data_IF_824744242972
#
_entry.id   IF_824744242972
#
_cell.length_a   1.000
_cell.length_b   1.000
_cell.length_c   1.000
_cell.angle_alpha   90.00
_cell.angle_beta   90.00
_cell.angle_gamma   90.00
#
_symmetry.space_group_name_H-M   'P 1'
#
loop_
_entity.id
_entity.type
_entity.pdbx_description
1 polymer ?
#
# COMPACT_ATOMS: atom_id res chain seq x y z
N UNK A 1 15.85 -2.69 -13.55
CA UNK A 1 16.99 -1.97 -12.85
C UNK A 1 17.35 -0.78 -13.87
N UNK A 2 17.67 -0.73 -14.76
CA UNK A 2 17.80 0.37 -16.06
C UNK A 2 17.03 1.36 -16.15
N UNK A 3 15.54 1.35 -16.04
CA UNK A 3 14.78 2.58 -16.05
C UNK A 3 14.65 3.29 -14.54
N UNK A 4 15.18 2.18 -13.36
CA UNK A 4 14.89 3.40 -12.08
C UNK A 4 16.51 3.55 -12.25
N UNK A 5 17.79 3.39 -12.36
CA UNK A 5 18.94 3.72 -12.19
C UNK A 5 18.86 5.43 -13.44
N UNK A 6 17.82 5.08 -14.04
CA UNK A 6 17.83 6.52 -15.40
C UNK A 6 16.43 7.60 -14.26
N UNK A 7 16.17 7.22 -13.36
CA UNK A 7 15.17 8.11 -12.50
C UNK A 7 16.28 8.48 -11.45
N UNK A 8 17.29 8.24 -11.20
CA UNK A 8 18.16 7.93 -9.84
C UNK A 8 18.01 7.46 -8.71
N UNK A 9 17.58 6.24 -9.36
CA UNK A 9 17.46 5.13 -7.79
C UNK A 9 18.46 4.71 -8.09
N UNK A 10 19.01 3.97 -6.42
CA UNK A 10 20.43 3.22 -6.15
C UNK A 10 19.97 1.75 -6.37
N UNK A 11 20.97 1.08 -7.21
CA UNK A 11 19.98 -0.40 -7.24
C UNK A 11 21.29 -1.15 -7.24
N UNK A 12 21.90 -1.56 -5.89
CA UNK A 12 23.26 -1.65 -5.39
C UNK A 12 23.24 -2.93 -5.55
N UNK A 13 22.44 -4.12 -5.88
CA UNK A 13 21.97 -5.47 -6.42
C UNK A 13 21.46 -5.88 -7.26
N UNK A 14 20.98 -6.55 -7.90
CA UNK A 14 19.83 -7.66 -8.58
C UNK A 14 19.59 -8.78 -7.78
N UNK A 15 18.07 -8.53 -7.56
CA UNK A 15 17.05 -9.35 -6.89
C UNK A 15 17.28 -11.04 -8.00
N UNK A 16 17.94 -12.01 -7.30
CA UNK A 16 17.92 -13.44 -7.65
C UNK A 16 16.84 -13.74 -8.37
N UNK A 17 16.97 -14.98 -9.46
CA UNK A 17 15.76 -14.93 -10.16
C UNK A 17 14.83 -16.22 -9.67
N UNK A 18 15.25 -16.52 -9.05
CA UNK A 18 14.27 -17.63 -8.21
C UNK A 18 13.72 -16.85 -7.20
N UNK A 19 14.25 -15.01 -6.44
CA UNK A 19 13.19 -14.80 -5.81
C UNK A 19 12.51 -13.80 -6.61
N UNK A 20 12.28 -13.70 -8.31
CA UNK A 20 11.32 -13.46 -9.10
C UNK A 20 10.49 -13.80 -9.36
N UNK A 21 9.83 -15.02 -8.89
CA UNK A 21 8.71 -15.93 -9.21
C UNK A 21 7.60 -15.36 -8.90
N UNK A 22 6.28 -15.81 -9.68
CA UNK A 22 5.10 -15.31 -9.16
C UNK A 22 4.88 -15.92 -7.44
N UNK A 23 5.36 -16.92 -7.06
CA UNK A 23 4.78 -17.69 -5.91
C UNK A 23 5.58 -16.15 -4.73
N UNK A 24 6.78 -15.64 -5.44
CA UNK A 24 7.72 -14.78 -4.58
C UNK A 24 6.76 -13.41 -3.61
N UNK A 25 6.64 -14.10 -2.09
CA UNK A 25 6.14 -12.90 -1.44
C UNK A 25 6.40 -11.47 -1.73
N UNK A 26 6.13 -10.62 -1.40
CA UNK A 26 6.41 -9.22 -1.02
C UNK A 26 7.37 -9.31 0.40
N UNK A 27 7.60 -9.58 1.11
CA UNK A 27 7.44 -9.71 2.20
C UNK A 27 9.18 -10.79 2.02
N UNK A 28 9.44 -11.72 1.57
CA UNK A 28 10.23 -12.65 0.79
C UNK A 28 11.69 -11.51 0.40
N UNK A 29 11.27 -10.71 -0.90
CA UNK A 29 11.86 -9.83 -0.92
C UNK A 29 12.31 -8.96 -0.40
N UNK A 30 11.64 -8.03 0.55
CA UNK A 30 11.69 -7.50 1.58
C UNK A 30 13.37 -8.26 2.31
N UNK A 31 12.82 -9.25 2.86
CA UNK A 31 13.60 -9.62 3.77
C UNK A 31 14.84 -10.07 2.96
N UNK A 32 14.88 -10.29 1.95
CA UNK A 32 16.57 -10.65 0.88
C UNK A 32 16.98 -9.36 0.67
N UNK A 33 16.15 -8.19 0.71
CA UNK A 33 16.49 -7.15 0.01
C UNK A 33 18.04 -6.60 1.90
N UNK A 34 16.84 -6.46 2.84
CA UNK A 34 17.50 -5.75 3.87
C UNK A 34 18.46 -6.56 4.33
N UNK A 35 18.39 -8.11 4.15
CA UNK A 35 19.87 -9.00 4.65
C UNK A 35 20.99 -8.78 3.62
N UNK A 36 20.90 -8.57 2.05
CA UNK A 36 21.77 -8.11 1.25
C UNK A 36 22.40 -7.07 1.48
N UNK A 37 21.71 -5.56 1.70
CA UNK A 37 21.86 -4.44 2.37
C UNK A 37 23.01 -4.54 3.31
N UNK A 38 22.64 -5.44 4.35
CA UNK A 38 23.53 -5.86 5.91
C UNK A 38 24.44 -6.41 5.39
N UNK A 39 24.68 -7.37 4.37
CA UNK A 39 25.68 -7.87 3.89
C UNK A 39 26.66 -6.86 3.33
N UNK A 40 26.48 -6.19 2.63
CA UNK A 40 27.29 -5.05 1.94
C UNK A 40 27.85 -3.98 2.88
N UNK A 41 27.35 -4.03 4.07
CA UNK A 41 28.08 -2.86 5.17
C UNK A 41 26.72 -2.05 5.12
N UNK A 42 25.78 -1.54 4.70
CA UNK A 42 24.47 -1.18 4.86
C UNK A 42 23.58 -1.11 5.83
N UNK A 43 23.28 -0.44 7.26
CA UNK A 43 22.27 -0.23 7.92
C UNK A 43 21.42 0.24 8.29
N UNK A 44 20.30 0.26 8.14
CA UNK A 44 18.93 0.93 8.12
C UNK A 44 17.79 0.49 9.47
N UNK A 45 17.53 0.92 10.34
CA UNK A 45 15.98 1.18 11.20
C UNK A 45 15.07 1.18 10.82
N UNK A 46 14.09 1.86 9.76
CA UNK A 46 13.30 1.21 8.75
C UNK A 46 13.30 0.99 7.29
N UNK A 47 12.16 0.63 6.91
CA UNK A 47 12.80 -0.08 5.37
C UNK A 47 10.83 0.55 5.15
N UNK A 48 10.91 0.95 4.22
CA UNK A 48 9.44 1.54 3.48
C UNK A 48 9.80 0.57 2.32
N UNK A 49 8.40 0.26 1.57
CA UNK A 49 8.31 -0.48 0.58
C UNK A 49 6.96 0.34 -0.10
N UNK A 50 7.66 0.73 -1.24
CA UNK A 50 6.76 1.62 -2.37
C UNK A 50 6.16 0.67 -3.38
N UNK A 51 5.35 0.08 -3.46
CA UNK A 51 4.41 -0.61 -4.59
C UNK A 51 4.46 0.46 -5.74
N UNK A 52 5.32 -0.26 -7.51
CA UNK A 52 4.83 0.64 -8.38
C UNK A 52 3.90 0.88 -8.92
N UNK A 53 2.65 0.02 -8.85
CA UNK A 53 1.50 -0.31 -9.06
C UNK A 53 0.86 0.90 -8.42
N UNK A 54 1.17 1.93 -7.24
CA UNK A 54 0.50 3.09 -6.86
C UNK A 54 1.32 4.36 -7.34
N UNK A 55 1.45 4.78 -8.45
CA UNK A 55 2.25 5.52 -9.25
C UNK A 55 1.87 7.22 -8.17
N UNK A 56 0.43 7.43 -8.11
CA UNK A 56 0.22 8.74 -8.00
C UNK A 56 0.78 9.20 -5.90
N UNK A 57 1.48 8.56 -5.79
CA UNK A 57 2.12 8.91 -4.20
C UNK A 57 2.71 10.03 -4.34
N UNK A 58 2.92 10.88 -3.22
CA UNK A 58 3.99 11.90 -3.15
C UNK A 58 4.92 12.14 -2.54
N UNK A 59 6.02 12.64 -2.33
CA UNK A 59 7.15 12.63 -1.45
C UNK A 59 6.44 13.08 0.09
N UNK A 60 5.68 14.08 -0.08
CA UNK A 60 5.03 14.08 1.23
C UNK A 60 4.39 13.10 1.99
N UNK A 61 3.67 11.99 1.37
CA UNK A 61 2.84 11.04 2.02
C UNK A 61 4.13 10.19 2.87
N UNK A 62 5.52 10.00 2.01
CA UNK A 62 6.44 8.93 2.32
C UNK A 62 7.12 9.74 3.65
N UNK A 63 6.80 10.79 3.68
CA UNK A 63 8.17 12.04 5.09
C UNK A 63 6.59 11.68 6.11
N UNK A 64 5.70 11.98 5.97
CA UNK A 64 4.66 12.24 7.08
C UNK A 64 4.50 10.84 7.05
N UNK A 65 4.83 9.87 6.48
CA UNK A 65 4.45 8.38 7.14
C UNK A 65 5.39 8.12 8.18
N UNK A 66 6.56 8.47 7.74
CA UNK A 66 7.71 8.58 8.68
C UNK A 66 7.86 9.23 10.40
N UNK A 67 7.16 10.21 9.56
CA UNK A 67 7.34 11.81 10.90
C UNK A 67 5.59 10.65 11.85
N UNK A 68 5.13 9.89 11.52
CA UNK A 68 4.05 9.48 12.07
C UNK A 68 4.37 8.12 13.02
N UNK A 69 5.41 7.73 12.08
CA UNK A 69 6.00 6.45 12.75
C UNK A 69 6.86 6.90 14.01
N UNK A 70 7.40 7.75 14.30
CA UNK A 70 8.33 8.60 15.09
C UNK A 70 7.29 9.20 16.00
N UNK A 71 6.32 9.86 15.75
CA UNK A 71 5.57 10.66 17.01
C UNK A 71 4.61 10.11 17.61
N UNK A 72 3.81 8.87 16.85
CA UNK A 72 3.22 7.75 18.20
C UNK A 72 4.17 6.80 18.58
N UNK A 73 5.41 6.32 18.28
CA UNK A 73 5.88 5.20 18.57
C UNK A 73 5.57 4.09 17.91
N UNK A 74 5.06 4.15 17.06
CA UNK A 74 4.53 3.19 16.33
C UNK A 74 5.61 1.74 15.67
N UNK A 75 5.43 0.76 15.76
CA UNK A 75 6.47 0.05 14.72
C UNK A 75 6.15 -0.23 13.45
N UNK A 76 5.02 0.51 12.75
CA UNK A 76 5.01 0.16 11.39
C UNK A 76 3.89 1.63 10.86
N UNK A 77 3.33 1.91 10.01
CA UNK A 77 2.34 2.47 9.58
C UNK A 77 2.17 2.01 7.95
N UNK A 78 0.99 1.92 7.75
CA UNK A 78 0.70 1.39 6.22
C UNK A 78 -0.44 2.42 5.97
N UNK A 79 -0.38 2.63 4.30
CA UNK A 79 -1.29 3.68 3.61
C UNK A 79 -2.71 2.78 3.50
N UNK A 80 -3.63 4.09 3.65
CA UNK A 80 -5.09 3.11 3.66
C UNK A 80 -5.98 4.60 2.44
N UNK A 81 -6.93 4.30 2.39
CA UNK A 81 -8.03 5.42 1.59
C UNK A 81 -9.33 4.84 2.15
N UNK A 82 -10.10 5.86 1.83
CA UNK A 82 -11.41 5.87 1.86
C UNK A 82 -12.28 4.78 0.99
N UNK A 83 -13.41 4.05 1.36
CA UNK A 83 -13.87 3.35 0.43
C UNK A 83 -14.62 4.20 -0.75
N UNK A 84 -14.61 3.31 -1.70
CA UNK A 84 -16.06 4.36 -2.25
C UNK A 84 -17.23 4.20 -1.96
N UNK A 85 -17.42 2.48 -1.91
CA UNK A 85 -18.67 1.84 -1.27
C UNK A 85 -18.49 1.25 -0.02
N UNK A 86 -19.24 1.09 1.10
CA UNK A 86 -19.29 0.65 2.05
C UNK A 86 -19.25 -0.86 1.93
N UNK A 87 -18.33 -1.30 2.54
CA UNK A 87 -17.66 -2.83 2.71
C UNK A 87 -19.48 -3.58 3.09
N UNK A 88 -20.47 -2.81 3.95
CA UNK A 88 -21.64 -3.60 3.89
C UNK A 88 -22.63 -4.00 2.99
N UNK A 89 -21.87 -2.76 1.78
CA UNK A 89 -22.89 -3.45 0.51
C UNK A 89 -22.48 -4.28 -0.83
N UNK A 90 -21.34 -5.41 0.50
CA UNK A 90 -20.74 -6.09 -0.95
C UNK A 90 -21.24 -7.65 -0.23
N UNK A 91 -20.74 -8.60 -0.88
CA UNK A 91 -20.91 -10.50 -0.55
C UNK A 91 -20.72 -11.21 -1.58
N UNK A 92 -20.30 -12.15 -1.50
CA UNK A 92 -20.06 -13.42 -2.16
C UNK A 92 -21.33 -13.38 -3.00
N UNK A 93 -22.08 -14.12 -4.52
CA UNK A 93 -22.69 -14.20 -5.26
C UNK A 93 -22.39 -16.22 -4.98
N UNK A 94 -23.47 -16.75 -4.76
CA UNK A 94 -23.98 -18.36 -4.94
C UNK A 94 -23.97 -18.54 -6.23
N UNK A 95 -23.43 -19.86 -6.90
CA UNK A 95 -23.80 -20.37 -8.13
C UNK A 95 -24.76 -20.26 -8.87
N UNK A 96 -26.05 -20.30 -8.48
CA UNK A 96 -27.48 -19.69 -8.83
C UNK A 96 -27.35 -17.96 -8.94
N UNK A 97 -26.81 -17.38 -8.67
CA UNK A 97 -26.95 -16.02 -8.38
C UNK A 97 -27.92 -15.55 -7.76
N UNK A 98 -28.83 -16.16 -6.75
CA UNK A 98 -29.36 -15.68 -5.85
C UNK A 98 -29.01 -14.37 -4.86
N UNK A 99 -30.22 -13.24 -4.96
CA UNK A 99 -29.73 -12.21 -4.02
C UNK A 99 -30.32 -12.66 -2.60
N UNK A 100 -31.01 -13.87 -2.11
CA UNK A 100 -31.45 -13.97 -0.84
C UNK A 100 -30.23 -13.94 0.39
N UNK A 101 -29.93 -13.49 1.38
CA UNK A 101 -29.04 -13.41 2.30
C UNK A 101 -28.00 -12.46 1.99
N UNK A 102 -28.15 -11.68 0.55
CA UNK A 102 -27.18 -10.72 -0.37
C UNK A 102 -26.38 -9.86 0.91
N UNK A 103 -27.48 -8.94 1.93
CA UNK A 103 -27.49 -7.81 2.83
C UNK A 103 -28.02 -8.43 4.14
N UNK A 104 -27.76 -8.28 5.07
CA UNK A 104 -28.79 -8.21 6.69
C UNK A 104 -29.69 -7.35 6.59
N UNK A 105 -30.62 -8.00 7.40
CA UNK A 105 -31.68 -6.86 7.58
C UNK A 105 -31.50 -5.49 7.89
N UNK A 106 -30.55 -5.16 8.94
CA UNK A 106 -29.65 -4.43 9.46
C UNK A 106 -29.32 -3.50 7.93
N UNK A 107 -28.57 -3.59 7.08
CA UNK A 107 -27.98 -2.88 5.91
C UNK A 107 -29.44 -2.27 4.82
N UNK A 108 -30.10 -3.75 4.42
CA UNK A 108 -30.93 -3.10 3.74
C UNK A 108 -31.59 -1.75 3.18
N UNK A 109 -31.92 -1.16 4.15
CA UNK A 109 -32.54 -0.01 4.19
C UNK A 109 -31.94 1.22 4.98
N UNK A 110 -30.63 0.68 5.05
CA UNK A 110 -29.78 2.18 5.58
C UNK A 110 -29.33 2.85 4.22
N UNK A 111 -29.43 4.30 4.82
CA UNK A 111 -28.84 5.25 3.29
C UNK A 111 -26.83 5.22 3.43
N UNK A 112 -26.62 5.42 2.04
CA UNK A 112 -25.03 5.51 2.37
C UNK A 112 -24.41 6.43 3.63
N UNK A 113 -24.68 7.74 3.70
CA UNK A 113 -24.46 8.24 4.40
C UNK A 113 -24.97 7.94 6.25
N UNK A 114 -25.43 6.66 6.62
CA UNK A 114 -25.92 6.34 7.96
C UNK A 114 -24.59 5.50 8.02
N UNK A 115 -23.89 4.76 7.09
CA UNK A 115 -22.75 3.66 7.52
C UNK A 115 -21.63 5.11 8.11
N UNK A 116 -20.77 3.97 9.15
CA UNK A 116 -19.09 4.75 9.69
C UNK A 116 -18.45 4.99 8.43
N UNK A 117 -17.15 5.78 8.19
CA UNK A 117 -16.23 5.74 7.34
C UNK A 117 -15.77 4.72 7.47
N UNK A 118 -15.53 3.74 5.87
CA UNK A 118 -14.23 2.49 6.17
C UNK A 118 -13.53 2.95 4.97
N UNK A 119 -12.32 2.48 5.29
CA UNK A 119 -10.89 2.26 5.05
C UNK A 119 -10.42 1.19 4.07
N UNK A 120 -9.98 0.74 3.02
CA UNK A 120 -9.43 -0.36 2.50
C UNK A 120 -7.42 0.61 1.96
N UNK A 121 -6.50 -0.81 2.59
CA UNK A 121 -5.23 -0.47 1.83
C UNK A 121 -5.44 -0.21 0.87
N UNK A 122 -4.15 0.71 0.36
CA UNK A 122 -4.06 1.34 -1.06
C UNK A 122 -2.77 0.44 -1.62
N UNK A 123 -2.10 0.13 -0.87
CA UNK A 123 -0.94 -0.41 -1.28
C UNK A 123 -0.13 0.62 -1.66
N UNK A 124 -0.16 1.85 -1.48
CA UNK A 124 1.17 3.07 -1.92
C UNK A 124 2.49 3.01 -0.84
N UNK A 125 2.19 2.61 0.21
CA UNK A 125 3.54 2.34 1.07
C UNK A 125 3.05 1.41 2.58
N UNK A 126 4.26 0.70 3.12
CA UNK A 126 4.36 0.70 4.27
C UNK A 126 5.75 0.61 4.51
N UNK A 127 5.39 1.18 5.89
CA UNK A 127 6.87 1.95 6.85
C UNK A 127 6.75 0.92 7.68
N UNK A 128 7.78 0.18 8.02
CA UNK A 128 8.15 -0.90 9.04
C UNK A 128 9.97 -1.01 9.55
N UNK A 129 9.91 -0.90 11.13
CA UNK A 129 10.80 -0.70 11.94
C UNK A 129 11.53 -2.29 11.54
N UNK A 130 13.17 -2.41 11.15
CA UNK A 130 13.68 -3.21 10.58
C UNK A 130 13.54 -4.57 11.77
N UNK A 131 14.08 -3.90 13.01
CA UNK A 131 14.42 -4.90 13.79
C UNK A 131 12.94 -5.91 14.05
N UNK A 132 11.64 -4.84 14.35
CA UNK A 132 10.46 -5.93 14.97
C UNK A 132 10.43 -7.08 13.33
N UNK A 133 10.59 -6.18 12.51
CA UNK A 133 10.58 -7.24 11.11
C UNK A 133 11.09 -8.56 11.05
N UNK A 134 12.58 -8.33 11.42
CA UNK A 134 13.79 -9.41 11.87
C UNK A 134 13.52 -10.35 12.75
N UNK A 135 12.72 -9.76 13.85
CA UNK A 135 12.63 -10.92 15.02
C UNK A 135 11.39 -11.34 15.19
N UNK A 136 10.50 -11.36 13.99
CA UNK A 136 9.45 -11.66 14.30
C UNK A 136 9.35 -13.74 13.84
N UNK A 137 8.13 -14.39 14.20
CA UNK A 137 8.20 -15.79 13.79
C UNK A 137 7.56 -16.21 12.32
N UNK A 138 6.81 -15.10 12.08
CA UNK A 138 6.34 -14.91 10.92
C UNK A 138 6.17 -13.23 10.38
N UNK A 139 7.20 -13.33 9.54
CA UNK A 139 7.07 -11.92 9.53
C UNK A 139 6.36 -11.49 8.36
N UNK A 140 5.92 -10.12 8.66
CA UNK A 140 4.44 -9.44 7.77
C UNK A 140 4.68 -8.04 7.68
N UNK A 141 4.16 -7.33 6.88
CA UNK A 141 4.10 -5.82 6.56
C UNK A 141 2.84 -4.75 7.61
N UNK A 142 1.84 -5.73 7.42
CA UNK A 142 0.51 -5.66 8.17
C UNK A 142 0.84 -6.00 10.04
N UNK A 143 1.46 -5.25 10.64
CA UNK A 143 1.57 -5.90 12.31
C UNK A 143 0.10 -5.47 12.91
N UNK A 144 0.21 -6.65 13.39
CA UNK A 144 -1.26 -6.32 14.66
C UNK A 144 -1.05 -5.81 15.66
N UNK A 145 -0.33 -5.35 16.17
CA UNK A 145 -0.01 -4.35 16.94
C UNK A 145 0.95 -3.34 17.05
N UNK A 146 0.88 -2.26 16.95
CA UNK A 146 1.51 -0.64 16.80
C UNK A 146 2.02 -0.64 15.33
N UNK A 147 0.62 -0.21 14.83
CA UNK A 147 0.82 -0.19 13.46
C UNK A 147 -0.18 0.67 13.71
N UNK A 148 -0.03 1.90 12.90
CA UNK A 148 -0.85 3.00 12.36
C UNK A 148 -1.82 3.17 11.02
N UNK A 149 -2.45 3.35 10.91
CA UNK A 149 -2.84 3.91 9.30
C UNK A 149 -2.70 5.47 8.99
N UNK A 150 -1.78 5.29 8.10
CA UNK A 150 -1.97 6.84 6.93
C UNK A 150 -2.75 7.09 6.11
N UNK A 151 -3.49 7.71 6.03
CA UNK A 151 -4.50 8.03 5.35
C UNK A 151 -4.26 8.85 4.10
N UNK A 152 -4.36 8.44 3.10
CA UNK A 152 -4.04 9.22 1.74
C UNK A 152 -5.42 9.36 0.86
N UNK A 153 -5.44 10.46 -0.17
CA UNK A 153 -6.17 10.95 -0.73
C UNK A 153 -7.02 9.88 -1.70
N UNK A 154 -8.05 9.57 -1.89
CA UNK A 154 -8.46 9.28 -2.96
C UNK A 154 -8.30 9.01 -4.20
N UNK A 155 -8.30 10.29 -4.37
CA UNK A 155 -7.59 10.86 -6.05
C UNK A 155 -5.93 10.03 -6.06
N UNK A 156 -5.11 9.93 -5.35
CA UNK A 156 -3.94 9.46 -5.68
C UNK A 156 -3.74 8.07 -4.67
N UNK A 157 -4.76 7.18 -4.63
CA UNK A 157 -4.96 5.91 -4.14
C UNK A 157 -4.94 5.03 -5.03
N UNK A 158 -5.01 5.26 -6.20
CA UNK A 158 -5.33 3.99 -7.55
C UNK A 158 -4.14 2.99 -7.55
N UNK A 159 -4.66 1.73 -7.41
CA UNK A 159 -3.59 0.77 -7.57
C UNK A 159 -3.44 0.27 -9.10
N UNK A 160 -2.68 0.30 -10.12
CA UNK A 160 -2.94 0.19 -11.52
C UNK A 160 -2.76 -1.51 -11.73
N UNK A 161 -3.60 -2.04 -11.71
CA UNK A 161 -3.88 -3.84 -12.06
C UNK A 161 -4.63 -3.92 -13.39
N UNK A 162 -5.30 -2.79 -13.98
CA UNK A 162 -5.91 -2.64 -15.36
C UNK A 162 -5.44 -1.57 -16.58
N UNK A 163 -5.78 -1.77 -17.57
CA UNK A 163 -5.17 -0.81 -18.64
C UNK A 163 -6.39 0.72 -18.16
N UNK A 164 -7.54 0.27 -17.41
CA UNK A 164 -8.71 1.84 -17.08
C UNK A 164 -7.58 2.33 -16.04
N UNK A 165 -6.94 1.54 -15.30
CA UNK A 165 -6.30 1.90 -13.85
C UNK A 165 -5.05 3.14 -14.47
N UNK A 166 -4.66 2.26 -15.13
CA UNK A 166 -3.50 3.13 -15.93
C UNK A 166 -4.05 4.39 -16.61
N UNK A 167 -4.80 4.49 -17.34
CA UNK A 167 -5.19 5.63 -18.05
C UNK A 167 -5.94 6.83 -16.86
N UNK A 168 -6.38 6.48 -15.90
CA UNK A 168 -6.91 7.22 -14.68
C UNK A 168 -5.48 7.90 -13.91
N UNK A 169 -5.15 7.58 -14.06
CA UNK A 169 -3.50 7.42 -13.15
C UNK A 169 -2.88 8.75 -14.19
N UNK A 170 -2.50 8.22 -15.40
CA UNK A 170 -2.30 9.51 -16.56
C UNK A 170 -3.08 11.16 -16.62
N UNK A 171 -4.54 10.61 -16.77
CA UNK A 171 -5.25 11.32 -16.29
C UNK A 171 -5.24 12.49 -15.34
N UNK A 172 -5.04 11.55 -14.18
CA UNK A 172 -4.62 12.64 -12.81
C UNK A 172 -3.27 13.40 -12.77
N UNK A 173 -2.76 12.64 -13.56
CA UNK A 173 -0.80 13.34 -13.47
C UNK A 173 -0.89 14.35 -14.58
N UNK A 174 -1.77 14.58 -15.66
CA UNK A 174 -1.83 15.73 -16.28
C UNK A 174 -2.42 16.69 -15.97
N UNK A 175 -3.74 16.37 -15.18
CA UNK A 175 -4.27 17.77 -14.80
C UNK A 175 -4.14 18.31 -13.77
N UNK A 176 -3.35 17.43 -12.71
CA UNK A 176 -2.89 18.12 -11.55
C UNK A 176 -1.66 18.80 -12.23
N UNK A 177 -0.76 18.63 -13.50
CA UNK A 177 -0.01 19.43 -13.32
C UNK A 177 -0.47 20.84 -13.87
N UNK A 178 -1.60 20.77 -14.32
CA UNK A 178 -2.15 21.85 -14.57
C UNK A 178 -2.81 23.06 -13.60
N UNK A 179 -2.80 22.46 -12.47
CA UNK A 179 -3.47 23.35 -11.25
C UNK A 179 -2.05 23.48 -10.32
N UNK A 180 -0.78 23.47 -10.99
CA UNK A 180 0.20 23.86 -10.17
C UNK A 180 1.03 25.25 -11.21
N UNK A 181 0.39 25.99 -11.60
CA UNK A 181 0.51 27.32 -12.11
C UNK A 181 -0.46 28.28 -11.79
N UNK A 182 -1.35 28.22 -10.79
CA UNK A 182 -2.16 29.37 -10.26
C UNK A 182 -1.33 29.92 -8.51
#
# INVERSE_FOLDING_TARGET
ASIAKKYGADVPFMRPAEMALDETTSIDTVLHTINTLESLGDKYDVMILLQPTSPLREVSDIDNSIFQLYERGDKSVVSVCEVEHSPLWANTLPEDHSMDDFLSDEVINRRSQDFPVYYRLNGALYVVCIKILLTMREPTLLLKESCSAYIMPKERSIDVDTKLDLLYARFYINNSLLKGDC
#
